data_IF_041970719820
#
_entry.id   IF_041970719820
#
_cell.length_a   1.000
_cell.length_b   1.000
_cell.length_c   1.000
_cell.angle_alpha   90.00
_cell.angle_beta   90.00
_cell.angle_gamma   90.00
#
_symmetry.space_group_name_H-M   'P 1'
#
loop_
_entity.id
_entity.type
_entity.pdbx_description
1 polymer ?
#
# COMPACT_ATOMS: atom_id res chain seq x y z
N UNK A 1 -14.81 9.24 -0.61
CA UNK A 1 -14.83 8.36 0.37
C UNK A 1 -15.92 6.92 0.24
N UNK A 2 -16.89 7.09 0.10
CA UNK A 2 -17.85 5.78 -0.22
C UNK A 2 -17.06 4.66 -0.71
N UNK A 3 -16.61 5.11 -2.18
CA UNK A 3 -15.85 3.85 -3.17
C UNK A 3 -15.17 3.26 -2.52
N UNK A 4 -13.97 4.15 -2.17
CA UNK A 4 -12.80 4.01 -1.36
C UNK A 4 -13.12 3.05 -0.27
N UNK A 5 -13.29 3.43 0.56
CA UNK A 5 -13.67 2.84 1.81
C UNK A 5 -15.10 1.63 1.90
N UNK A 6 -15.46 1.56 0.66
CA UNK A 6 -16.80 0.59 0.61
C UNK A 6 -15.59 -0.68 -0.14
N UNK A 7 -14.81 -0.66 -0.91
CA UNK A 7 -14.28 -1.80 -1.54
C UNK A 7 -13.17 -2.44 -0.14
N UNK A 8 -12.36 -1.35 0.92
CA UNK A 8 -11.32 -1.47 1.65
C UNK A 8 -11.60 -1.17 2.89
N UNK A 9 -12.87 -1.55 3.60
CA UNK A 9 -13.48 -1.34 4.68
C UNK A 9 -12.45 -1.21 5.90
N UNK A 10 -11.55 -2.03 5.74
CA UNK A 10 -10.52 -2.63 6.89
C UNK A 10 -9.50 -1.48 6.86
N UNK A 11 -9.06 -0.63 5.94
CA UNK A 11 -8.21 0.26 6.07
C UNK A 11 -8.08 1.36 7.42
N UNK A 12 -9.25 1.44 7.55
CA UNK A 12 -9.80 2.47 8.81
C UNK A 12 -9.17 1.56 10.34
N UNK A 13 -9.18 0.08 9.83
CA UNK A 13 -8.86 -0.79 11.36
C UNK A 13 -7.25 -1.10 11.32
N UNK A 14 -6.53 -1.27 10.10
CA UNK A 14 -5.45 -0.87 10.11
C UNK A 14 -4.62 0.34 10.25
N UNK A 15 -4.85 1.62 9.14
CA UNK A 15 -4.63 2.85 9.84
C UNK A 15 -4.57 3.67 11.33
N UNK A 16 -5.84 3.13 11.65
CA UNK A 16 -6.13 4.14 12.90
C UNK A 16 -5.81 5.17 13.42
N UNK A 17 -6.30 6.06 12.18
CA UNK A 17 -5.71 7.53 11.79
C UNK A 17 -6.22 8.67 13.01
N UNK A 18 -7.01 8.08 13.68
CA UNK A 18 -7.27 9.13 15.09
C UNK A 18 -6.38 8.93 16.00
N UNK A 19 -5.84 7.69 15.82
CA UNK A 19 -4.89 7.25 17.02
C UNK A 19 -3.30 8.06 16.91
N UNK A 20 -3.19 9.01 15.92
CA UNK A 20 -1.98 9.32 15.67
C UNK A 20 -2.02 11.23 15.82
N UNK A 21 -2.92 11.70 16.52
CA UNK A 21 -3.27 12.83 16.42
C UNK A 21 -1.95 13.95 17.00
N UNK A 22 -1.60 14.58 16.14
CA UNK A 22 0.05 15.59 16.22
C UNK A 22 1.07 15.14 16.21
N UNK A 23 1.06 13.39 15.39
CA UNK A 23 2.28 13.29 15.13
C UNK A 23 2.58 14.15 13.82
N UNK A 24 4.22 13.88 13.07
CA UNK A 24 4.28 14.16 11.58
C UNK A 24 4.26 13.14 10.68
N UNK A 25 3.59 12.91 9.52
CA UNK A 25 2.90 11.62 8.84
C UNK A 25 3.71 12.63 7.17
N UNK A 26 4.66 11.10 7.21
CA UNK A 26 4.67 11.26 5.25
C UNK A 26 3.70 9.66 4.58
N UNK A 27 2.78 10.68 3.94
CA UNK A 27 2.21 9.60 2.87
C UNK A 27 3.28 9.68 1.56
N UNK A 28 3.45 8.10 1.32
CA UNK A 28 4.37 7.96 0.27
C UNK A 28 3.07 7.56 -1.24
N UNK A 29 3.11 8.20 -2.01
CA UNK A 29 1.83 8.09 -3.17
C UNK A 29 0.59 8.31 -2.74
N UNK A 30 0.24 9.53 -3.04
CA UNK A 30 -1.02 10.29 -2.36
C UNK A 30 -2.48 9.85 -3.10
N UNK A 31 -1.83 9.97 -4.38
CA UNK A 31 -3.22 9.61 -5.16
C UNK A 31 -4.12 10.39 -5.45
N UNK A 32 -4.81 9.95 -5.12
CA UNK A 32 -6.43 11.12 -5.38
C UNK A 32 -6.70 11.28 -3.53
N UNK A 33 -5.76 10.91 -2.59
CA UNK A 33 -5.76 11.77 -1.43
C UNK A 33 -6.87 11.56 -0.67
N UNK A 34 -7.56 10.19 -1.21
CA UNK A 34 -8.71 10.00 -0.02
C UNK A 34 -7.94 9.24 1.90
N UNK A 35 -6.97 8.91 1.21
CA UNK A 35 -6.62 8.65 2.83
C UNK A 35 -5.99 9.33 3.01
N UNK A 36 -4.93 10.36 2.21
CA UNK A 36 -4.58 11.42 2.98
C UNK A 36 -5.16 12.34 3.98
N UNK A 37 -6.71 12.84 3.29
CA UNK A 37 -7.37 13.41 3.54
C UNK A 37 -7.78 13.35 5.08
N UNK A 38 -8.12 11.65 5.72
CA UNK A 38 -8.10 11.52 6.68
C UNK A 38 -7.15 11.39 7.58
N UNK A 39 -5.83 12.02 7.20
CA UNK A 39 -4.71 11.68 8.17
C UNK A 39 -4.93 13.67 8.50
N UNK A 40 -4.84 14.35 7.30
CA UNK A 40 -4.93 15.47 7.89
C UNK A 40 -6.69 15.80 8.90
N UNK A 41 -7.78 15.05 8.75
CA UNK A 41 -8.79 15.59 9.63
C UNK A 41 -8.38 14.49 11.18
N UNK A 42 -7.79 14.10 11.22
CA UNK A 42 -7.26 13.34 12.32
C UNK A 42 -5.91 14.33 12.97
N UNK A 43 -5.77 15.23 12.08
CA UNK A 43 -4.92 16.45 13.19
C UNK A 43 -3.51 16.13 13.32
N UNK A 44 -3.36 15.16 12.37
CA UNK A 44 -1.80 15.20 12.00
C UNK A 44 -0.61 16.39 11.08
N UNK A 45 0.41 16.54 10.94
CA UNK A 45 1.68 17.55 10.63
C UNK A 45 1.50 17.01 9.31
N UNK A 46 1.09 16.64 8.28
CA UNK A 46 0.77 15.89 6.68
C UNK A 46 1.84 16.17 5.95
N UNK A 47 2.58 15.54 5.57
CA UNK A 47 3.57 15.31 3.84
C UNK A 47 3.01 14.56 3.20
N UNK A 48 2.72 14.68 1.90
CA UNK A 48 2.31 13.95 0.76
C UNK A 48 3.61 13.52 -0.17
N UNK A 49 3.93 12.47 -0.99
CA UNK A 49 4.88 12.85 -2.10
C UNK A 49 4.00 11.57 -2.87
N UNK A 50 4.37 11.95 -4.55
CA UNK A 50 3.28 11.30 -5.41
C UNK A 50 4.63 11.45 -6.99
N UNK A 51 4.70 10.29 -7.95
CA UNK A 51 5.56 10.52 -8.82
C UNK A 51 5.04 11.36 -9.91
N UNK A 52 3.27 11.76 -9.69
CA UNK A 52 2.55 12.15 -10.84
C UNK A 52 1.77 13.89 -10.21
N UNK A 53 2.36 14.51 -10.86
CA UNK A 53 1.92 15.81 -10.78
C UNK A 53 0.11 16.11 -10.61
N UNK A 54 -0.35 15.38 -11.24
CA UNK A 54 -1.99 15.22 -11.32
C UNK A 54 -1.97 14.85 -10.24
N UNK A 55 -1.57 13.83 -9.26
CA UNK A 55 -1.80 12.68 -8.27
C UNK A 55 -1.96 14.27 -6.95
N UNK A 56 -0.70 14.89 -7.02
CA UNK A 56 -0.47 16.08 -6.19
C UNK A 56 -1.64 17.11 -6.31
N UNK A 57 -1.91 18.00 -7.35
CA UNK A 57 -2.90 18.71 -7.69
C UNK A 57 -4.33 18.26 -7.16
N UNK A 58 -4.63 16.84 -7.50
CA UNK A 58 -5.88 16.23 -7.16
C UNK A 58 -6.39 16.37 -5.50
N UNK A 59 -4.91 15.67 -4.84
CA UNK A 59 -4.92 15.69 -3.58
C UNK A 59 -4.65 17.07 -2.85
N UNK A 60 -4.43 18.61 -3.36
CA UNK A 60 -4.43 19.70 -2.97
C UNK A 60 -5.77 20.22 -3.13
N UNK A 61 -6.46 19.75 -4.38
CA UNK A 61 -8.00 20.28 -4.23
C UNK A 61 -8.97 19.78 -3.21
N UNK A 62 -8.78 18.56 -2.98
CA UNK A 62 -9.31 17.91 -2.03
C UNK A 62 -9.33 18.22 -0.83
N UNK A 63 -8.23 18.79 -0.24
CA UNK A 63 -8.09 19.01 1.38
C UNK A 63 -8.66 20.41 0.89
N UNK A 64 -8.92 21.46 0.15
CA UNK A 64 -8.71 22.71 0.23
C UNK A 64 -10.41 22.86 0.18
N UNK A 65 -11.28 21.55 0.01
CA UNK A 65 -12.63 21.49 -0.10
C UNK A 65 -12.95 21.39 1.43
N UNK A 66 -12.32 20.82 2.41
CA UNK A 66 -12.34 20.60 3.67
C UNK A 66 -11.43 21.42 4.55
N UNK A 67 -11.28 22.63 4.43
CA UNK A 67 -10.13 23.91 4.82
C UNK A 67 -8.91 23.46 5.57
N UNK A 68 -8.65 21.94 5.10
CA UNK A 68 -7.42 21.54 5.15
C UNK A 68 -6.46 22.03 4.29
N UNK A 69 -5.09 21.84 4.74
CA UNK A 69 -3.39 21.79 4.15
C UNK A 69 -1.81 20.46 4.42
N UNK A 70 -2.05 20.35 3.42
CA UNK A 70 -0.52 19.85 3.86
C UNK A 70 0.50 20.10 2.67
N UNK A 71 1.76 19.26 2.95
CA UNK A 71 2.95 19.71 2.40
C UNK A 71 3.32 18.51 1.34
N UNK A 72 2.86 19.22 0.13
CA UNK A 72 2.55 18.04 -1.17
C UNK A 72 3.27 18.15 -1.86
N UNK A 73 4.54 17.44 -2.81
CA UNK A 73 5.35 17.50 -3.31
C UNK A 73 5.69 16.34 -4.70
N UNK A 74 5.75 16.53 -5.88
CA UNK A 74 6.10 15.54 -6.75
C UNK A 74 7.38 15.26 -6.36
N UNK A 75 7.80 13.54 -6.18
CA UNK A 75 8.88 13.42 -5.54
C UNK A 75 8.96 11.69 -6.30
N UNK A 76 10.13 10.93 -6.82
CA UNK A 76 10.16 9.92 -6.81
C UNK A 76 10.95 8.87 -5.05
N UNK A 77 10.19 8.31 -5.24
CA UNK A 77 10.05 7.90 -3.39
C UNK A 77 11.37 7.20 -3.21
N UNK A 78 11.98 6.76 -4.18
CA UNK A 78 13.40 6.12 -4.18
C UNK A 78 14.24 6.83 -3.59
N UNK A 79 13.91 7.99 -3.93
CA UNK A 79 14.98 9.68 -2.98
C UNK A 79 14.18 10.72 -2.66
N UNK A 80 13.80 10.58 -1.22
CA UNK A 80 13.10 11.60 -0.61
C UNK A 80 13.99 12.25 0.37
N UNK A 81 13.52 13.95 0.02
CA UNK A 81 14.12 15.27 0.25
C UNK A 81 14.13 15.56 1.34
N UNK A 82 13.85 14.35 2.25
CA UNK A 82 13.75 14.87 4.25
C UNK A 82 15.24 14.64 4.28
N UNK A 83 15.66 15.35 5.64
CA UNK A 83 16.48 14.57 6.59
C UNK A 83 16.10 13.07 7.29
N UNK A 84 16.80 12.81 7.91
CA UNK A 84 16.68 11.43 8.55
C UNK A 84 15.89 11.75 9.50
N UNK A 85 15.08 10.79 10.15
CA UNK A 85 14.35 11.04 11.33
C UNK A 85 13.73 12.23 11.94
N UNK A 86 12.82 12.22 10.42
CA UNK A 86 11.89 13.32 10.55
C UNK A 86 10.65 13.24 10.43
N UNK A 87 9.92 11.78 10.75
CA UNK A 87 9.01 11.49 10.75
C UNK A 87 8.78 10.60 11.85
N UNK A 88 7.22 10.77 13.00
CA UNK A 88 6.82 9.62 13.44
C UNK A 88 6.22 8.69 12.90
N UNK A 89 5.34 8.67 12.04
CA UNK A 89 4.55 7.73 11.07
C UNK A 89 4.80 7.81 9.43
N UNK A 90 5.17 6.58 8.96
CA UNK A 90 5.06 7.04 7.09
C UNK A 90 3.90 5.67 7.21
N UNK A 91 2.93 6.08 5.67
CA UNK A 91 2.07 5.52 5.34
C UNK A 91 2.26 5.36 3.89
N UNK A 92 2.02 3.97 3.21
CA UNK A 92 1.73 3.91 1.77
C UNK A 92 1.19 3.06 1.01
N UNK A 93 0.16 2.84 0.32
CA UNK A 93 -1.09 2.25 0.06
C UNK A 93 -1.32 1.84 -1.21
N UNK A 94 -0.87 0.72 -1.57
CA UNK A 94 -1.27 0.36 -3.44
C UNK A 94 0.00 1.39 -3.77
N UNK A 95 1.16 1.33 -3.58
CA UNK A 95 2.57 1.91 -4.31
C UNK A 95 3.92 1.66 -4.41
N UNK A 96 4.02 0.86 -3.36
CA UNK A 96 5.31 0.32 -3.19
C UNK A 96 5.84 -0.44 -4.35
N UNK A 97 4.84 -1.33 -4.36
CA UNK A 97 4.95 -2.36 -5.51
C UNK A 97 5.05 -2.26 -6.72
N UNK A 98 4.66 -0.97 -7.63
CA UNK A 98 4.94 -0.50 -8.44
C UNK A 98 5.52 -0.11 -9.02
N UNK A 99 6.64 -0.13 -7.49
CA UNK A 99 8.15 0.96 -7.90
C UNK A 99 9.24 -0.09 -8.72
N UNK A 100 10.20 0.22 -9.37
CA UNK A 100 11.27 -0.11 -10.11
C UNK A 100 11.70 -1.10 -8.98
N UNK A 101 12.66 -0.01 -8.21
CA UNK A 101 13.15 -0.30 -6.71
C UNK A 101 11.89 -0.75 -5.73
N UNK A 102 11.47 -1.39 -5.10
CA UNK A 102 10.78 -1.07 -4.13
C UNK A 102 11.71 -0.89 -2.54
N UNK A 103 13.21 -1.28 -2.77
CA UNK A 103 13.92 -2.43 -1.89
C UNK A 103 14.40 -0.32 -1.21
N UNK A 104 14.55 0.29 -2.31
CA UNK A 104 15.78 1.70 -2.31
C UNK A 104 13.95 2.38 -1.56
N UNK A 105 12.50 2.14 -1.60
CA UNK A 105 11.65 3.16 -1.07
C UNK A 105 11.57 2.93 0.40
N UNK A 106 11.98 1.50 0.28
CA UNK A 106 11.62 0.67 2.11
C UNK A 106 12.78 1.52 2.46
N UNK A 107 13.98 1.27 2.17
CA UNK A 107 15.79 1.79 2.67
C UNK A 107 14.72 3.55 3.61
N UNK A 108 14.63 4.69 2.36
CA UNK A 108 14.49 5.68 2.47
C UNK A 108 13.27 6.13 3.83
N UNK A 109 12.10 5.26 3.22
CA UNK A 109 11.19 5.01 4.55
C UNK A 109 11.64 4.98 5.90
N UNK A 110 12.61 3.66 5.87
CA UNK A 110 13.08 3.84 6.98
C UNK A 110 14.13 4.76 7.67
N UNK A 111 14.64 5.35 6.61
CA UNK A 111 16.28 6.75 7.00
C UNK A 111 15.05 8.12 7.26
N UNK A 112 13.72 7.81 6.97
CA UNK A 112 13.21 9.24 7.30
C UNK A 112 12.48 9.27 8.49
N UNK A 113 12.20 7.92 8.87
CA UNK A 113 11.12 7.35 10.02
C UNK A 113 12.31 8.13 11.15
N UNK A 114 11.76 8.56 12.43
CA UNK A 114 12.44 8.44 14.13
C UNK A 114 12.34 7.27 14.50
N UNK A 115 13.55 7.11 15.47
CA UNK A 115 13.75 5.78 16.81
C UNK A 115 12.34 5.88 16.76
N UNK A 116 11.46 4.32 16.77
CA UNK A 116 10.70 3.98 17.25
C UNK A 116 9.03 4.03 16.24
N UNK A 117 9.61 5.02 15.71
CA UNK A 117 8.74 5.41 14.11
C UNK A 117 7.93 4.28 13.69
N UNK A 118 6.71 4.36 12.99
CA UNK A 118 5.68 3.38 12.20
C UNK A 118 5.64 3.76 10.98
N UNK A 119 5.83 2.51 10.17
CA UNK A 119 5.65 2.14 8.71
C UNK A 119 4.16 1.40 9.25
N UNK A 120 3.05 1.91 7.98
CA UNK A 120 1.85 1.44 7.92
C UNK A 120 1.90 0.95 6.06
N UNK A 121 1.54 0.25 5.39
CA UNK A 121 1.72 0.02 4.19
C UNK A 121 1.03 -1.12 3.53
N UNK A 122 0.77 -2.08 2.65
CA UNK A 122 -0.07 -2.71 1.72
C UNK A 122 1.10 -3.14 0.66
N UNK A 123 1.54 -4.50 0.36
CA UNK A 123 1.60 -5.02 -0.76
C UNK A 123 0.40 -5.65 -1.32
N UNK A 124 0.87 -6.29 -2.84
CA UNK A 124 0.13 -7.27 -2.86
C UNK A 124 0.60 -8.60 -2.61
N UNK A 125 -0.34 -9.90 -2.83
CA UNK A 125 0.03 -11.07 -2.40
C UNK A 125 -0.21 -12.20 -3.66
N UNK A 126 1.28 -12.92 -3.74
CA UNK A 126 1.51 -13.57 -4.75
C UNK A 126 0.67 -15.10 -4.60
N UNK A 127 0.31 -15.19 -3.37
CA UNK A 127 -0.65 -16.41 -3.27
C UNK A 127 -1.64 -16.34 -3.27
N UNK A 128 -2.64 -15.49 -3.40
CA UNK A 128 -4.26 -14.94 -3.72
C UNK A 128 -4.86 -16.03 -4.38
N UNK A 129 -6.15 -15.28 -4.37
CA UNK A 129 -7.07 -15.94 -5.04
C UNK A 129 -7.04 -14.94 -6.67
N UNK A 130 -6.47 -13.63 -6.55
CA UNK A 130 -6.76 -12.72 -8.00
C UNK A 130 -5.49 -13.35 -8.85
N UNK A 131 -4.00 -13.69 -7.94
CA UNK A 131 -2.84 -14.24 -8.91
C UNK A 131 -3.29 -15.19 -9.95
N UNK A 132 -4.20 -16.09 -8.49
CA UNK A 132 -4.40 -17.40 -9.33
C UNK A 132 -5.51 -17.31 -10.46
N UNK A 133 -6.29 -16.45 -10.58
CA UNK A 133 -7.34 -16.00 -11.61
C UNK A 133 -6.50 -15.50 -12.32
N UNK A 134 -6.01 -14.92 -12.31
CA UNK A 134 -4.86 -14.32 -13.62
C UNK A 134 -3.86 -15.61 -14.20
N UNK A 135 -3.58 -16.46 -13.28
CA UNK A 135 -2.65 -17.41 -13.60
C UNK A 135 -3.31 -18.04 -14.68
N UNK A 136 -4.62 -18.86 -14.25
CA UNK A 136 -5.65 -19.44 -15.09
C UNK A 136 -6.40 -19.21 -16.42
N UNK A 137 -6.35 -17.74 -16.26
CA UNK A 137 -6.58 -16.76 -17.53
C UNK A 137 -5.55 -16.51 -18.73
N UNK A 138 -4.47 -16.50 -18.31
CA UNK A 138 -3.29 -15.96 -19.17
C UNK A 138 -2.05 -16.93 -19.21
N UNK A 139 -1.97 -17.95 -18.17
CA UNK A 139 -1.19 -19.56 -18.56
C UNK A 139 -1.83 -20.25 -18.88
N UNK A 140 -2.95 -21.32 -17.86
CA UNK A 140 -3.62 -22.61 -18.00
C UNK A 140 -4.60 -22.16 -19.82
N UNK A 141 -5.41 -21.53 -19.49
CA UNK A 141 -5.98 -21.04 -20.67
C UNK A 141 -5.46 -20.73 -22.05
N UNK A 142 -4.37 -20.18 -22.28
CA UNK A 142 -3.33 -19.62 -23.14
C UNK A 142 -2.36 -20.96 -23.27
N UNK A 143 -2.91 -22.28 -22.62
CA UNK A 143 -1.65 -23.25 -22.95
C UNK A 143 -0.31 -23.22 -22.59
N UNK A 144 0.03 -21.99 -21.77
CA UNK A 144 1.08 -21.38 -20.79
C UNK A 144 1.06 -21.51 -19.42
N UNK A 145 1.12 -23.30 -18.94
CA UNK A 145 1.12 -23.75 -17.67
C UNK A 145 2.27 -23.27 -17.16
N UNK A 146 3.40 -23.15 -17.60
CA UNK A 146 4.65 -22.78 -17.57
C UNK A 146 5.19 -21.59 -16.69
N UNK A 147 4.28 -20.69 -16.98
CA UNK A 147 4.02 -19.48 -16.37
C UNK A 147 3.68 -19.27 -15.07
N UNK A 148 4.87 -18.31 -14.13
CA UNK A 148 4.47 -18.29 -12.42
C UNK A 148 3.65 -17.15 -12.38
N UNK A 149 2.79 -17.14 -11.22
CA UNK A 149 1.93 -16.16 -10.48
C UNK A 149 2.55 -14.77 -10.50
N UNK A 150 4.10 -14.70 -10.28
CA UNK A 150 4.36 -13.75 -10.09
C UNK A 150 4.82 -12.83 -11.98
N UNK A 151 4.55 -13.64 -12.59
CA UNK A 151 4.83 -13.09 -14.30
C UNK A 151 3.60 -12.63 -14.38
N UNK A 152 2.75 -13.48 -14.34
CA UNK A 152 1.55 -12.57 -14.71
C UNK A 152 0.88 -11.32 -13.97
N UNK A 153 1.06 -11.70 -12.59
CA UNK A 153 1.04 -10.74 -11.95
C UNK A 153 1.67 -9.72 -12.71
N UNK A 154 2.73 -9.63 -13.02
CA UNK A 154 3.98 -8.67 -13.61
C UNK A 154 3.56 -7.43 -15.26
N UNK A 155 2.69 -8.84 -15.80
CA UNK A 155 2.20 -8.72 -17.17
C UNK A 155 1.00 -8.32 -17.22
N UNK A 156 0.22 -8.33 -16.57
CA UNK A 156 -1.22 -8.37 -16.53
C UNK A 156 -2.04 -7.42 -15.31
N UNK A 157 -1.37 -6.64 -14.68
CA UNK A 157 -2.14 -5.85 -13.87
C UNK A 157 -2.06 -4.64 -14.17
N UNK A 158 -2.67 -3.67 -13.40
CA UNK A 158 -2.74 -2.03 -13.62
C UNK A 158 -1.72 -1.40 -14.06
N UNK A 159 -0.25 -1.84 -14.15
CA UNK A 159 0.55 -1.21 -14.38
C UNK A 159 1.66 -2.68 -14.66
N UNK A 160 2.80 -2.05 -15.61
CA UNK A 160 3.95 -3.43 -16.52
C UNK A 160 4.64 -3.02 -15.20
N UNK A 161 5.01 -4.25 -14.92
CA UNK A 161 6.13 -4.83 -13.54
C UNK A 161 5.63 -4.51 -12.06
N UNK A 162 4.19 -4.67 -12.11
CA UNK A 162 3.99 -5.08 -11.00
C UNK A 162 4.03 -5.89 -10.07
N UNK A 163 4.42 -6.04 -8.84
CA UNK A 163 5.30 -6.83 -8.23
C UNK A 163 4.21 -7.29 -6.97
N UNK A 164 4.38 -8.73 -6.48
CA UNK A 164 3.33 -9.25 -5.86
C UNK A 164 4.57 -10.46 -4.73
N UNK A 165 4.01 -10.64 -3.52
CA UNK A 165 5.16 -10.84 -2.58
C UNK A 165 4.72 -11.82 -1.77
N UNK A 166 5.12 -13.23 -1.55
CA UNK A 166 4.67 -13.40 -0.21
C UNK A 166 5.12 -13.33 1.12
N UNK A 167 4.47 -13.82 1.60
CA UNK A 167 5.19 -13.22 3.50
C UNK A 167 6.04 -13.15 4.00
N UNK A 168 6.80 -14.69 3.59
CA UNK A 168 8.72 -14.87 3.78
C UNK A 168 9.69 -13.45 2.91
N UNK A 169 8.98 -13.03 1.83
CA UNK A 169 9.57 -11.83 0.97
C UNK A 169 9.34 -10.77 1.74
N UNK A 170 8.19 -10.65 2.04
CA UNK A 170 7.56 -9.26 2.82
C UNK A 170 8.87 -9.16 3.31
N UNK A 171 8.87 -10.36 4.63
CA UNK A 171 9.49 -10.05 5.76
C UNK A 171 11.04 -10.07 5.52
N UNK A 172 11.63 -10.55 4.86
CA UNK A 172 12.76 -10.18 4.14
C UNK A 172 12.99 -9.05 3.76
N UNK A 173 11.71 -8.67 3.18
CA UNK A 173 12.26 -6.71 2.70
C UNK A 173 12.25 -6.24 3.49
N UNK A 174 11.57 -6.29 4.72
CA UNK A 174 11.18 -5.15 5.91
C UNK A 174 12.03 -5.76 6.81
N UNK A 175 13.15 -6.76 6.62
CA UNK A 175 14.04 -7.11 8.02
C UNK A 175 15.26 -6.03 8.46
N UNK A 176 15.23 -5.00 8.46
CA UNK A 176 16.00 -3.33 8.76
C UNK A 176 15.13 -3.06 9.73
N UNK A 177 13.76 -3.47 9.87
CA UNK A 177 12.79 -3.41 11.09
C UNK A 177 12.96 -3.62 12.15
N UNK A 178 12.85 -2.95 13.50
CA UNK A 178 13.10 -4.33 14.66
C UNK A 178 11.36 -4.76 15.06
N UNK A 179 10.39 -4.18 14.44
CA UNK A 179 9.03 -5.40 14.35
C UNK A 179 8.48 -5.18 13.34
N UNK A 180 8.27 -6.55 12.24
CA UNK A 180 7.12 -6.53 10.96
C UNK A 180 6.43 -7.43 11.81
N UNK A 181 4.87 -6.73 11.06
CA UNK A 181 3.78 -7.72 11.12
C UNK A 181 3.29 -7.55 9.60
N UNK A 182 3.40 -8.81 8.53
CA UNK A 182 2.79 -8.98 7.50
C UNK A 182 1.54 -9.71 7.88
N UNK A 183 0.42 -9.14 7.35
CA UNK A 183 -0.99 -9.47 7.91
C UNK A 183 -1.92 -10.01 6.22
N UNK A 184 -2.24 -10.89 5.60
CA UNK A 184 -3.22 -10.87 4.24
C UNK A 184 -4.54 -10.76 4.79
N UNK A 185 -5.00 -10.16 3.76
CA UNK A 185 -5.93 -9.62 3.93
C UNK A 185 -7.16 -10.21 2.63
N UNK A 186 -8.20 -10.79 2.80
CA UNK A 186 -9.05 -11.34 1.94
C UNK A 186 -10.02 -9.44 0.97
N UNK A 187 -10.03 -9.47 0.38
CA UNK A 187 -10.61 -8.03 -0.48
C UNK A 187 -11.84 -8.85 -1.06
N UNK A 188 -12.64 -7.41 -1.71
CA UNK A 188 -13.50 -7.89 -2.30
C UNK A 188 -13.00 -8.34 -4.20
N UNK A 189 -11.57 -7.95 -4.06
CA UNK A 189 -10.97 -8.24 -5.44
C UNK A 189 -10.61 -9.69 -5.48
N UNK A 190 -10.90 -10.51 -4.16
CA UNK A 190 -10.85 -12.15 -4.14
C UNK A 190 -12.05 -12.77 -4.33
N UNK A 191 -12.87 -12.44 -4.42
CA UNK A 191 -14.40 -12.54 -4.37
C UNK A 191 -14.89 -13.41 -5.86
N UNK A 192 -13.80 -13.45 -7.06
CA UNK A 192 -14.03 -13.86 -8.01
C UNK A 192 -15.59 -14.18 -8.86
N UNK A 193 -16.60 -13.42 -8.01
CA UNK A 193 -17.66 -14.09 -8.33
C UNK A 193 -18.36 -14.88 -7.97
N UNK A 194 -17.92 -15.58 -6.51
CA UNK A 194 -18.22 -16.81 -6.45
C UNK A 194 -18.94 -16.40 -5.43
N UNK A 195 -19.87 -17.32 -4.73
CA UNK A 195 -21.16 -17.03 -3.53
C UNK A 195 -20.53 -16.66 -2.66
N UNK A 196 -20.79 -15.24 -1.82
CA UNK A 196 -20.54 -15.01 -0.67
C UNK A 196 -19.93 -16.66 0.74
N UNK A 197 -20.47 -17.12 0.64
CA UNK A 197 -20.23 -18.66 1.49
C UNK A 197 -18.94 -19.18 0.97
N UNK A 198 -18.81 -19.32 -0.02
CA UNK A 198 -17.59 -19.95 -0.52
C UNK A 198 -16.38 -19.36 -0.06
N UNK A 199 -16.77 -17.29 -0.10
CA UNK A 199 -15.39 -16.70 -0.15
C UNK A 199 -14.64 -17.04 1.35
N UNK A 200 -15.92 -17.19 2.22
CA UNK A 200 -16.10 -16.81 3.41
C UNK A 200 -15.31 -18.41 4.56
N UNK A 201 -15.27 -19.37 3.98
CA UNK A 201 -14.16 -20.01 3.93
C UNK A 201 -12.74 -20.86 3.96
N UNK A 202 -12.88 -19.29 2.77
CA UNK A 202 -11.43 -19.27 1.86
C UNK A 202 -10.46 -18.75 3.54
N UNK A 203 -9.39 -19.48 3.55
CA UNK A 203 -8.48 -18.09 4.72
C UNK A 203 -7.84 -17.26 4.11
N UNK A 204 -7.67 -16.79 5.00
CA UNK A 204 -7.28 -15.49 5.08
C UNK A 204 -5.53 -15.06 4.31
N UNK A 205 -5.13 -16.48 4.01
CA UNK A 205 -3.47 -16.36 3.75
C UNK A 205 -3.77 -16.07 2.35
N UNK A 206 -4.82 -16.20 1.62
CA UNK A 206 -5.04 -16.26 0.36
C UNK A 206 -5.68 -15.19 -0.28
N UNK A 207 -5.57 -14.18 0.48
CA UNK A 207 -6.21 -12.46 0.60
C UNK A 207 -5.14 -11.93 -0.62
N UNK A 208 -5.67 -10.58 -1.01
CA UNK A 208 -4.82 -10.32 -2.15
C UNK A 208 -3.78 -9.04 -1.66
N UNK A 209 -4.22 -8.74 -0.76
CA UNK A 209 -3.67 -7.63 -0.12
C UNK A 209 -2.63 -8.14 1.15
N UNK A 210 -1.29 -7.87 1.28
CA UNK A 210 -0.73 -7.51 2.68
C UNK A 210 -0.40 -6.63 3.15
N UNK A 211 -1.37 -6.76 4.58
CA UNK A 211 -1.19 -5.35 5.10
C UNK A 211 0.04 -5.64 6.10
N UNK A 212 0.81 -4.17 6.45
CA UNK A 212 2.73 -4.28 6.63
C UNK A 212 2.02 -3.31 8.05
N UNK A 213 2.43 -3.62 9.02
CA UNK A 213 3.20 -2.53 9.90
C UNK A 213 4.30 -3.15 10.70
N UNK A 214 5.68 -2.32 10.71
CA UNK A 214 6.34 -2.34 10.98
C UNK A 214 7.28 -1.01 11.85
N UNK A 215 8.02 -1.15 12.72
CA UNK A 215 8.61 -0.39 13.51
C UNK A 215 10.45 -0.44 13.27
N UNK A 216 10.93 1.09 13.63
CA UNK A 216 12.07 1.36 13.06
C UNK A 216 13.02 1.32 14.25
#
# INVERSE_FOLDING_TARGET
EAYRYGLEPFIHSVAQFTRHHGQRLLEVGVGAGTDHLQWARAGLECHGVDLTERAIEVTRARLALYGLTSHLQRIDAEILPFPDQSFDLVYSWGVIHHAEHPERIIAEIRRVLKPNGRFIGMLYGRHSLVALKLWVKYGLLRARPDRTLADVVAHHMESPGTKAYTIHEVRELYAQFSQVTATPMMTPYDRLRLPAWLTQIVPARFGWFICIQAVK
#
